data_IF_132906604204
#
_entry.id   IF_132906604204
#
_cell.length_a   1.000
_cell.length_b   1.000
_cell.length_c   1.000
_cell.angle_alpha   90.00
_cell.angle_beta   90.00
_cell.angle_gamma   90.00
#
_symmetry.space_group_name_H-M   'P 1'
#
loop_
_entity.id
_entity.type
_entity.pdbx_description
1 polymer ?
#
# COMPACT_ATOMS: atom_id res chain seq x y z
N UNK A 1 15.32 8.17 -14.07
CA UNK A 1 14.20 8.64 -13.13
C UNK A 1 13.47 9.89 -13.10
N UNK A 2 12.28 9.88 -13.55
CA UNK A 2 11.65 10.75 -14.25
C UNK A 2 11.63 12.16 -12.62
N UNK A 3 11.83 13.07 -13.21
CA UNK A 3 12.00 14.50 -12.62
C UNK A 3 10.63 14.73 -11.69
N UNK A 4 10.15 14.72 -12.29
CA UNK A 4 8.64 14.60 -11.39
C UNK A 4 8.18 13.73 -9.91
N UNK A 5 9.22 12.77 -10.62
CA UNK A 5 8.44 11.06 -9.26
C UNK A 5 9.45 12.16 -7.96
N UNK A 6 10.76 12.28 -8.54
CA UNK A 6 11.70 12.98 -7.47
C UNK A 6 11.06 13.92 -6.53
N UNK A 7 10.51 15.24 -7.10
CA UNK A 7 9.62 16.24 -6.60
C UNK A 7 8.18 16.07 -5.79
N UNK A 8 7.47 14.81 -6.55
CA UNK A 8 6.51 14.24 -5.56
C UNK A 8 6.88 13.45 -4.60
N UNK A 9 7.99 12.77 -4.52
CA UNK A 9 8.78 12.71 -3.21
C UNK A 9 9.05 13.00 -2.36
N UNK A 10 9.56 14.17 -2.58
CA UNK A 10 9.99 15.38 -1.78
C UNK A 10 8.74 16.10 -1.15
N UNK A 11 7.77 16.52 -2.03
CA UNK A 11 6.52 17.07 -1.22
C UNK A 11 5.81 15.82 -0.34
N UNK A 12 5.94 14.06 -0.66
CA UNK A 12 5.54 13.88 0.37
C UNK A 12 6.07 13.84 1.70
N UNK A 13 7.56 14.20 1.79
CA UNK A 13 8.30 14.44 2.59
C UNK A 13 7.82 15.42 4.08
N UNK A 14 7.28 16.52 2.90
CA UNK A 14 7.08 18.17 3.50
C UNK A 14 6.04 17.76 3.90
N UNK A 15 5.35 16.78 3.36
CA UNK A 15 3.93 16.75 3.97
C UNK A 15 3.59 15.56 5.40
N UNK A 16 4.87 15.07 5.67
CA UNK A 16 5.36 14.17 7.08
C UNK A 16 4.57 13.17 6.95
N UNK A 17 4.74 12.78 5.33
CA UNK A 17 4.37 11.23 5.64
C UNK A 17 5.33 10.08 5.93
N UNK A 18 4.83 9.09 6.43
CA UNK A 18 6.00 7.94 6.78
C UNK A 18 6.87 7.64 5.43
N UNK A 19 7.72 6.97 6.00
CA UNK A 19 8.78 6.40 4.90
C UNK A 19 7.63 5.04 4.11
N UNK A 20 7.07 4.75 4.93
CA UNK A 20 6.48 3.49 3.86
C UNK A 20 5.47 3.97 3.29
N UNK A 21 5.07 4.77 3.65
CA UNK A 21 3.62 5.37 2.84
C UNK A 21 4.38 6.00 1.40
N UNK A 22 5.56 6.77 1.05
CA UNK A 22 6.50 7.40 0.78
C UNK A 22 6.90 6.29 -0.69
N UNK A 23 7.41 5.23 -0.05
CA UNK A 23 7.83 4.47 -0.79
C UNK A 23 6.78 3.51 -1.23
N UNK A 24 5.47 3.26 -1.17
CA UNK A 24 4.22 2.80 -1.84
C UNK A 24 3.85 3.42 -2.69
N UNK A 25 3.94 5.50 -2.59
CA UNK A 25 3.03 5.63 -3.12
C UNK A 25 4.32 5.91 -4.40
N UNK A 26 5.43 6.35 -4.48
CA UNK A 26 6.42 6.48 -5.31
C UNK A 26 6.43 5.26 -6.47
N UNK A 27 6.79 3.96 -5.52
CA UNK A 27 6.24 2.64 -5.65
C UNK A 27 5.29 2.73 -7.01
N UNK A 28 4.09 3.07 -6.53
CA UNK A 28 2.99 2.92 -7.50
C UNK A 28 3.03 4.09 -8.64
N UNK A 29 3.31 4.59 -8.66
CA UNK A 29 3.25 6.08 -9.24
C UNK A 29 4.53 5.65 -10.46
N UNK A 30 5.76 5.00 -9.86
CA UNK A 30 6.68 4.43 -11.13
C UNK A 30 6.22 3.56 -11.60
N UNK A 31 5.35 2.74 -10.95
CA UNK A 31 4.92 1.57 -12.06
C UNK A 31 3.86 2.25 -13.21
N UNK A 32 3.23 3.42 -13.23
CA UNK A 32 2.58 3.97 -13.80
C UNK A 32 3.36 4.21 -15.49
N UNK A 33 4.24 4.80 -14.74
CA UNK A 33 4.84 5.67 -15.37
C UNK A 33 5.89 4.76 -16.86
N UNK A 34 6.19 3.67 -15.91
CA UNK A 34 7.25 2.73 -16.85
C UNK A 34 5.93 1.80 -17.46
N UNK A 35 4.98 1.71 -17.42
CA UNK A 35 3.38 1.57 -18.21
C UNK A 35 3.21 2.23 -19.03
N UNK A 36 3.06 3.46 -19.00
CA UNK A 36 2.85 4.17 -20.31
C UNK A 36 4.66 4.77 -21.18
N UNK A 37 5.28 4.27 -20.31
CA UNK A 37 6.55 4.62 -21.43
C UNK A 37 6.60 2.99 -22.43
N UNK A 38 5.95 1.98 -21.80
CA UNK A 38 6.21 0.80 -23.00
C UNK A 38 4.96 0.64 -23.82
N UNK A 39 4.19 2.12 -23.95
CA UNK A 39 3.10 1.96 -24.44
C UNK A 39 3.92 3.43 -25.51
N UNK A 40 4.84 3.93 -25.57
CA UNK A 40 5.29 4.93 -26.43
C UNK A 40 5.00 5.93 -25.99
N UNK A 41 4.66 6.11 -24.46
CA UNK A 41 4.12 7.46 -23.97
C UNK A 41 5.12 8.02 -22.79
N UNK A 42 5.40 9.60 -23.19
CA UNK A 42 6.39 9.92 -22.07
C UNK A 42 5.18 11.12 -21.03
N UNK A 43 5.54 10.99 -20.13
CA UNK A 43 4.90 11.31 -18.79
C UNK A 43 5.44 13.10 -18.17
N UNK A 44 4.70 13.94 -19.12
CA UNK A 44 5.26 15.33 -18.85
C UNK A 44 4.65 15.77 -17.98
N UNK A 45 3.72 15.06 -17.12
CA UNK A 45 3.14 16.02 -15.36
C UNK A 45 1.92 15.89 -15.63
N UNK A 46 1.33 15.23 -16.64
CA UNK A 46 -0.23 15.59 -16.74
C UNK A 46 -0.49 14.03 -16.93
N UNK A 47 -1.88 13.83 -15.99
CA UNK A 47 -2.38 12.81 -15.67
C UNK A 47 -3.58 12.96 -17.12
N UNK A 48 -3.56 11.74 -17.95
CA UNK A 48 -5.09 11.66 -18.86
C UNK A 48 -5.72 10.85 -18.23
N UNK A 49 -7.53 10.86 -18.37
CA UNK A 49 -8.48 10.00 -18.12
C UNK A 49 -7.89 8.25 -18.68
N UNK A 50 -7.63 8.46 -19.79
CA UNK A 50 -7.04 7.36 -20.86
C UNK A 50 -6.03 6.51 -19.61
N UNK A 51 -5.00 7.43 -19.63
CA UNK A 51 -3.61 6.74 -18.72
C UNK A 51 -4.53 5.99 -17.41
N UNK A 52 -5.07 6.33 -16.41
CA UNK A 52 -5.85 5.62 -15.97
C UNK A 52 -6.66 4.30 -16.10
N UNK A 53 -7.50 4.88 -17.29
CA UNK A 53 -7.89 3.41 -17.23
C UNK A 53 -7.69 2.20 -17.88
N UNK A 54 -6.43 2.68 -18.51
CA UNK A 54 -6.14 1.84 -19.74
C UNK A 54 -4.70 1.07 -18.64
N UNK A 55 -4.10 1.65 -17.96
CA UNK A 55 -3.32 0.97 -16.28
C UNK A 55 -4.39 -0.02 -15.82
N UNK A 56 -5.12 0.95 -15.10
CA UNK A 56 -6.10 0.13 -14.70
C UNK A 56 -6.61 -1.27 -14.87
N UNK A 57 -7.07 -1.47 -16.58
CA UNK A 57 -7.41 -2.18 -16.85
C UNK A 57 -6.00 -3.18 -17.46
N UNK A 58 -5.17 -3.01 -17.32
CA UNK A 58 -3.78 -3.92 -17.35
C UNK A 58 -3.12 -4.53 -15.92
N UNK A 59 -3.89 -4.00 -15.04
CA UNK A 59 -3.64 -4.65 -13.64
C UNK A 59 -4.56 -5.71 -13.34
N UNK A 60 -5.83 -5.61 -13.76
CA UNK A 60 -6.90 -6.25 -13.65
C UNK A 60 -6.99 -7.84 -14.96
N UNK A 61 -6.02 -7.31 -16.15
CA UNK A 61 -5.65 -8.40 -16.76
C UNK A 61 -4.53 -9.55 -16.62
N UNK A 62 -3.66 -8.99 -15.86
CA UNK A 62 -2.39 -9.28 -15.12
C UNK A 62 -2.95 -10.03 -13.50
N UNK A 63 -3.85 -9.92 -13.40
CA UNK A 63 -4.49 -10.86 -12.23
C UNK A 63 -4.27 -10.26 -10.59
N UNK A 64 -4.23 -8.53 -10.72
CA UNK A 64 -3.66 -7.79 -9.66
C UNK A 64 -4.83 -8.06 -8.63
N UNK A 65 -4.73 -8.42 -7.12
CA UNK A 65 -6.22 -8.04 -6.13
C UNK A 65 -6.19 -6.66 -6.72
N UNK A 66 -7.54 -6.70 -6.07
CA UNK A 66 -8.57 -5.05 -6.12
C UNK A 66 -8.46 -4.27 -5.00
N UNK A 67 -7.65 -4.93 -3.70
CA UNK A 67 -6.99 -3.54 -2.46
C UNK A 67 -5.73 -3.63 -3.79
N UNK A 68 -4.72 -4.22 -3.82
CA UNK A 68 -3.93 -3.55 -4.70
C UNK A 68 -3.94 -2.68 -5.88
N UNK A 69 -5.02 -3.33 -6.55
CA UNK A 69 -5.65 -1.84 -7.78
C UNK A 69 -5.83 -0.32 -6.92
N UNK A 70 -6.78 -0.93 -5.49
CA UNK A 70 -7.52 0.35 -4.94
C UNK A 70 -6.16 0.72 -4.81
N UNK A 71 -5.16 0.47 -4.21
CA UNK A 71 -4.38 0.95 -3.26
C UNK A 71 -3.27 2.18 -4.25
N UNK A 72 -3.11 1.49 -5.22
CA UNK A 72 -2.75 2.18 -6.65
C UNK A 72 -3.25 3.81 -7.53
N UNK A 73 -4.99 3.40 -7.35
CA UNK A 73 -5.67 4.05 -7.55
C UNK A 73 -5.80 5.56 -6.49
N UNK A 74 -5.35 5.44 -5.35
CA UNK A 74 -5.37 6.34 -3.99
C UNK A 74 -3.98 7.00 -4.15
N UNK A 75 -2.54 6.14 -4.38
CA UNK A 75 -1.23 6.72 -4.77
C UNK A 75 -1.77 7.60 -6.06
N UNK A 76 -2.33 7.59 -7.11
CA UNK A 76 -2.99 8.42 -7.98
C UNK A 76 -3.13 9.45 -8.12
N UNK A 77 -4.02 9.67 -7.34
CA UNK A 77 -5.07 11.00 -6.63
C UNK A 77 -3.91 11.39 -6.17
N UNK A 78 -3.44 10.80 -4.97
CA UNK A 78 -2.17 11.80 -4.28
C UNK A 78 -1.40 13.07 -5.23
N UNK A 79 -0.53 11.89 -6.12
CA UNK A 79 -0.25 12.53 -7.41
C UNK A 79 -0.50 13.62 -8.38
N UNK A 80 -2.07 13.69 -8.47
CA UNK A 80 -3.38 14.13 -8.91
C UNK A 80 -2.97 15.36 -8.18
N UNK A 81 -3.34 15.26 -7.27
CA UNK A 81 -3.23 16.65 -6.17
C UNK A 81 -2.13 17.32 -6.17
N UNK A 82 -1.03 17.02 -6.25
CA UNK A 82 0.34 17.55 -6.27
C UNK A 82 0.73 17.86 -7.79
N UNK A 83 0.25 17.54 -8.73
CA UNK A 83 0.61 17.81 -10.05
C UNK A 83 -0.42 19.08 -10.15
N UNK A 84 -1.35 19.62 -9.55
CA UNK A 84 -2.51 20.38 -9.69
C UNK A 84 -1.79 21.43 -8.65
N UNK A 85 -1.23 21.20 -7.80
CA UNK A 85 -0.96 22.32 -6.33
C UNK A 85 0.38 22.95 -7.33
N UNK A 86 0.97 22.50 -8.38
CA UNK A 86 2.77 22.94 -8.97
C UNK A 86 1.93 23.07 -10.21
N UNK A 87 0.89 23.53 -10.31
CA UNK A 87 0.25 24.10 -12.03
C UNK A 87 0.05 23.21 -13.19
N UNK A 88 0.87 22.22 -13.21
CA UNK A 88 1.10 20.84 -14.40
C UNK A 88 -0.65 20.33 -14.82
N UNK A 89 -1.28 20.67 -13.68
CA UNK A 89 -3.11 19.88 -14.13
C UNK A 89 -4.12 20.78 -13.59
N UNK A 90 -5.18 21.24 -14.21
CA UNK A 90 -6.14 21.95 -13.25
C UNK A 90 -7.62 21.09 -12.59
N UNK A 91 -7.10 19.96 -13.38
CA UNK A 91 -8.13 19.54 -12.30
C UNK A 91 -8.17 17.56 -11.84
N UNK A 92 -8.49 17.21 -11.27
CA UNK A 92 -8.80 15.47 -10.66
C UNK A 92 -9.26 15.09 -11.76
N UNK A 93 -8.32 14.14 -12.71
CA UNK A 93 -9.00 13.42 -13.80
C UNK A 93 -9.29 12.12 -13.10
N UNK A 94 -9.16 11.82 -11.86
CA UNK A 94 -9.68 10.30 -11.54
C UNK A 94 -10.84 10.42 -10.60
N UNK A 95 -12.39 9.70 -10.68
CA UNK A 95 -13.34 9.36 -9.91
C UNK A 95 -13.43 8.31 -9.18
N UNK A 96 -13.45 8.45 -7.82
CA UNK A 96 -13.11 6.76 -6.97
C UNK A 96 -14.33 6.11 -7.00
N UNK A 97 -15.09 6.24 -7.32
CA UNK A 97 -16.73 5.81 -7.44
C UNK A 97 -16.68 4.77 -8.73
N UNK A 98 -16.24 5.15 -9.78
CA UNK A 98 -15.70 4.59 -10.97
C UNK A 98 -14.31 3.63 -11.70
N UNK A 99 -13.61 4.27 -10.21
CA UNK A 99 -12.38 3.89 -10.61
C UNK A 99 -11.27 2.70 -9.93
N UNK A 100 -12.06 3.04 -8.86
CA UNK A 100 -12.02 1.73 -7.77
C UNK A 100 -12.95 0.23 -8.30
N UNK A 101 -12.20 -0.85 -8.39
CA UNK A 101 -12.32 -1.95 -8.16
C UNK A 101 -13.21 -3.03 -6.97
N UNK A 102 -14.56 -2.49 -7.76
CA UNK A 102 -15.73 -3.42 -6.70
C UNK A 102 -14.98 -4.47 -6.11
N UNK A 103 -14.97 -4.76 -4.60
CA UNK A 103 -14.86 -5.92 -3.91
C UNK A 103 -15.90 -6.85 -3.73
N UNK A 104 -16.05 -7.97 -3.96
CA UNK A 104 -16.73 -8.81 -4.07
C UNK A 104 -17.03 -8.93 -2.70
N UNK A 105 -18.50 -8.76 -2.06
CA UNK A 105 -19.07 -9.31 -0.81
C UNK A 105 -18.78 -10.70 -0.54
N UNK A 106 -17.22 -11.03 0.72
CA UNK A 106 -16.93 -12.65 0.62
C UNK A 106 -15.36 -12.45 -0.12
N UNK A 107 -14.98 -11.34 -0.89
CA UNK A 107 -13.29 -11.60 -1.20
C UNK A 107 -12.35 -10.59 -0.34
N UNK A 108 -13.16 -10.44 0.65
CA UNK A 108 -12.60 -9.75 1.90
C UNK A 108 -11.36 -10.53 2.19
N UNK A 109 -9.94 -10.66 2.36
CA UNK A 109 -9.45 -11.23 2.90
C UNK A 109 -9.66 -11.67 4.13
N UNK A 110 -10.79 -12.60 4.67
CA UNK A 110 -11.01 -12.95 6.02
C UNK A 110 -9.70 -12.79 7.15
N UNK A 111 -9.76 -12.08 8.07
CA UNK A 111 -8.49 -12.25 8.82
C UNK A 111 -8.70 -13.48 9.68
N UNK A 112 -7.49 -14.35 9.13
CA UNK A 112 -7.53 -16.04 10.14
C UNK A 112 -7.33 -15.20 11.11
N UNK A 113 -8.13 -15.74 12.05
CA UNK A 113 -8.17 -15.81 13.85
C UNK A 113 -7.81 -17.11 14.22
N UNK A 114 -6.89 -17.08 15.34
CA UNK A 114 -6.33 -18.00 15.79
C UNK A 114 -7.61 -19.02 16.58
N UNK A 115 -7.60 -20.42 16.66
CA UNK A 115 -8.93 -21.16 17.15
C UNK A 115 -8.31 -21.18 18.78
N UNK A 116 -9.20 -21.58 19.97
CA UNK A 116 -8.48 -21.73 21.27
C UNK A 116 -7.47 -22.39 21.41
N UNK A 117 -7.75 -23.87 20.42
CA UNK A 117 -6.91 -24.82 20.72
C UNK A 117 -5.35 -24.13 19.69
N UNK A 118 -5.45 -23.51 18.88
CA UNK A 118 -4.16 -22.80 18.38
C UNK A 118 -3.58 -22.02 19.42
N UNK A 119 -4.53 -21.18 20.12
CA UNK A 119 -3.57 -20.21 21.45
C UNK A 119 -3.26 -20.76 22.58
N UNK A 120 -3.89 -22.38 22.70
CA UNK A 120 -3.58 -23.16 23.68
C UNK A 120 -1.77 -23.84 23.29
N UNK A 121 -2.03 -24.16 22.02
CA UNK A 121 -0.54 -24.86 21.66
C UNK A 121 0.23 -23.87 21.78
N UNK A 122 0.07 -22.42 21.43
CA UNK A 122 1.18 -21.64 21.57
C UNK A 122 1.50 -21.54 22.82
N UNK A 123 0.53 -21.04 23.63
CA UNK A 123 0.74 -21.38 25.27
C UNK A 123 1.27 -22.15 25.99
N UNK A 124 1.46 -23.46 25.87
CA UNK A 124 2.28 -24.91 25.82
C UNK A 124 3.39 -24.51 25.49
N UNK A 125 3.78 -24.54 23.76
CA UNK A 125 5.20 -24.06 23.31
C UNK A 125 5.89 -23.34 24.29
N UNK A 126 5.30 -22.16 24.50
CA UNK A 126 6.38 -20.92 24.96
C UNK A 126 6.81 -21.23 26.84
N UNK A 127 6.47 -22.58 27.49
CA UNK A 127 6.58 -23.09 28.49
C UNK A 127 7.95 -23.72 28.62
N UNK A 128 8.40 -23.92 27.09
CA UNK A 128 9.58 -25.33 27.18
C UNK A 128 10.74 -24.13 26.88
N UNK A 129 11.70 -23.68 28.05
CA UNK A 129 12.47 -23.02 28.24
C UNK A 129 14.08 -23.36 27.36
N UNK A 130 13.90 -25.25 26.98
CA UNK A 130 14.93 -25.37 26.21
C UNK A 130 14.80 -24.99 24.96
N UNK A 131 13.48 -24.82 24.40
CA UNK A 131 12.98 -24.68 23.09
C UNK A 131 12.79 -23.07 22.75
N UNK A 132 12.77 -22.13 24.07
CA UNK A 132 11.95 -20.95 23.64
C UNK A 132 12.86 -19.81 24.43
N UNK A 133 13.35 -19.59 24.30
CA UNK A 133 14.27 -18.48 24.81
C UNK A 133 13.30 -17.11 25.94
N UNK A 134 13.58 -16.82 26.81
CA UNK A 134 12.83 -15.84 27.63
C UNK A 134 12.71 -14.53 26.42
N UNK A 135 13.13 -14.09 25.91
CA UNK A 135 13.12 -12.47 25.16
C UNK A 135 11.79 -12.98 24.23
N UNK A 136 11.98 -14.63 23.43
CA UNK A 136 10.49 -14.80 22.13
C UNK A 136 9.86 -15.10 23.09
N UNK A 137 9.58 -15.73 24.27
CA UNK A 137 8.64 -16.27 25.04
C UNK A 137 7.96 -14.87 25.68
N UNK A 138 8.45 -13.53 26.08
CA UNK A 138 7.72 -12.30 26.43
C UNK A 138 7.13 -11.76 25.05
N UNK A 139 8.03 -11.49 23.84
CA UNK A 139 7.25 -11.12 22.76
C UNK A 139 6.25 -11.75 22.57
N UNK A 140 6.00 -13.31 22.41
CA UNK A 140 4.91 -13.88 22.24
C UNK A 140 3.77 -13.33 22.98
N UNK A 141 4.12 -13.30 24.05
CA UNK A 141 3.25 -13.13 25.47
C UNK A 141 2.69 -11.15 25.32
N UNK A 142 3.60 -10.40 25.27
CA UNK A 142 2.91 -9.11 24.49
C UNK A 142 2.00 -8.82 23.71
N UNK A 143 2.46 -9.72 22.62
CA UNK A 143 1.50 -9.72 21.34
C UNK A 143 0.08 -9.91 21.59
N UNK A 144 0.47 -11.44 22.43
CA UNK A 144 -1.12 -11.76 22.25
C UNK A 144 -1.92 -11.55 23.52
N UNK A 145 -1.64 -10.84 24.54
CA UNK A 145 -2.11 -9.76 25.52
C UNK A 145 -2.91 -8.90 26.05
N UNK A 146 -1.80 -8.15 24.94
CA UNK A 146 -1.93 -6.33 24.70
C UNK A 146 -2.18 -6.00 22.98
N UNK A 147 -2.38 -6.78 22.25
CA UNK A 147 -2.93 -6.53 21.02
C UNK A 147 -1.74 -5.18 20.75
N UNK A 148 -1.17 -5.32 21.10
CA UNK A 148 0.20 -4.41 19.92
C UNK A 148 0.48 -5.05 18.84
N UNK A 149 0.83 -4.23 17.91
CA UNK A 149 1.53 -4.20 16.74
C UNK A 149 3.07 -4.36 16.47
N UNK A 150 3.31 -5.46 15.93
CA UNK A 150 4.60 -5.67 15.58
C UNK A 150 5.84 -4.17 15.83
N UNK A 151 5.38 -3.58 15.15
CA UNK A 151 5.72 -2.44 14.78
C UNK A 151 6.13 -1.45 16.14
N UNK A 152 4.87 -1.54 16.66
CA UNK A 152 4.86 -0.95 18.03
C UNK A 152 5.67 -1.34 19.34
N UNK A 153 5.40 -2.92 19.39
CA UNK A 153 6.38 -3.50 19.90
C UNK A 153 8.70 -3.50 19.83
N UNK A 154 8.49 -3.57 18.63
CA UNK A 154 9.76 -2.94 18.42
C UNK A 154 10.45 -1.70 18.67
N UNK A 155 9.35 -0.38 19.19
CA UNK A 155 9.89 0.62 19.89
C UNK A 155 9.69 0.97 21.17
N UNK A 156 9.58 -0.27 21.88
CA UNK A 156 9.57 -0.84 23.37
C UNK A 156 10.59 -0.91 23.71
#
# INVERSE_FOLDING_TARGET
>A
MNTIVKDFERHLLEDGKSTKTIESYVGDVTGLIKYLESMGVEFEGTLKRFYITSYKNNLIENGYEPTTINNKINSFISLSNYLIENGYMNEVVIDLRKDRVKIASGSEHQVEVFSDRLVERILFYIQNQKKVRLRDRMIIQILMFTGVRVSGLCDI
#
